data_IF_638037351985
#
_entry.id   IF_638037351985
#
_cell.length_a   1.000
_cell.length_b   1.000
_cell.length_c   1.000
_cell.angle_alpha   90.00
_cell.angle_beta   90.00
_cell.angle_gamma   90.00
#
_symmetry.space_group_name_H-M   'P 1'
#
loop_
_entity.id
_entity.type
_entity.pdbx_description
1 polymer ?
#
# COMPACT_ATOMS: atom_id res chain seq x y z
N UNK A 1 -5.01 11.23 19.91
CA UNK A 1 -5.69 11.36 18.84
C UNK A 1 -7.25 11.92 19.69
N UNK A 2 -8.21 11.37 20.05
CA UNK A 2 -9.53 11.15 20.09
C UNK A 2 -9.50 12.84 20.62
N UNK A 3 -9.69 13.64 21.08
CA UNK A 3 -9.23 15.24 21.43
C UNK A 3 -9.44 15.92 19.83
N UNK A 4 -7.96 15.32 19.28
CA UNK A 4 -7.97 16.18 17.75
C UNK A 4 -9.32 15.94 17.15
N UNK A 5 -9.99 14.71 17.46
CA UNK A 5 -10.52 14.21 16.17
C UNK A 5 -12.28 15.04 16.00
N UNK A 6 -12.02 15.09 17.85
CA UNK A 6 -13.45 16.03 18.52
C UNK A 6 -13.41 17.20 18.22
N UNK A 7 -11.99 18.07 18.23
CA UNK A 7 -11.79 19.43 17.40
C UNK A 7 -12.41 19.84 16.22
N UNK A 8 -11.58 18.55 15.54
CA UNK A 8 -11.82 18.96 14.00
C UNK A 8 -13.41 18.81 13.66
N UNK A 9 -14.22 18.16 14.39
CA UNK A 9 -15.28 17.83 14.15
C UNK A 9 -16.73 18.85 14.14
N UNK A 10 -16.17 19.62 15.80
CA UNK A 10 -17.10 20.99 15.69
C UNK A 10 -16.56 21.99 14.72
N UNK A 11 -15.27 22.09 14.08
CA UNK A 11 -15.22 22.70 12.91
C UNK A 11 -15.86 22.49 11.78
N UNK A 12 -16.87 22.98 11.10
CA UNK A 12 -17.32 22.73 9.63
C UNK A 12 -16.14 21.93 8.68
N UNK A 13 -16.79 20.93 9.07
CA UNK A 13 -15.43 19.65 7.73
C UNK A 13 -15.89 20.46 6.30
N UNK A 14 -14.56 21.18 6.04
CA UNK A 14 -13.84 20.72 4.99
C UNK A 14 -13.34 19.52 4.08
N UNK A 15 -13.10 19.33 3.29
CA UNK A 15 -12.26 18.59 2.19
C UNK A 15 -10.80 18.16 3.02
N UNK A 16 -10.41 19.04 3.47
CA UNK A 16 -8.93 18.90 4.21
C UNK A 16 -9.45 18.48 5.74
N UNK A 17 -10.13 18.74 6.55
CA UNK A 17 -10.06 18.07 7.50
C UNK A 17 -11.20 17.02 7.54
N UNK A 18 -11.88 16.71 6.46
CA UNK A 18 -11.91 15.16 5.75
C UNK A 18 -10.93 14.21 5.38
N UNK A 19 -9.86 14.55 5.27
CA UNK A 19 -8.50 14.12 4.90
C UNK A 19 -7.86 13.46 6.47
N UNK A 20 -7.68 14.96 7.26
CA UNK A 20 -7.27 14.84 8.58
C UNK A 20 -7.58 13.55 9.42
N UNK A 21 -9.00 13.82 9.15
CA UNK A 21 -10.03 13.13 10.57
C UNK A 21 -9.51 11.34 10.14
N UNK A 22 -9.22 11.22 8.36
CA UNK A 22 -9.02 9.70 8.07
C UNK A 22 -7.67 9.45 8.34
N UNK A 23 -6.98 10.33 8.36
CA UNK A 23 -5.13 9.87 8.48
C UNK A 23 -5.08 9.37 10.26
N UNK A 24 -6.23 10.35 10.57
CA UNK A 24 -5.82 10.14 12.32
C UNK A 24 -6.74 8.49 12.60
N UNK A 25 -7.27 8.32 12.15
CA UNK A 25 -8.12 7.13 12.12
C UNK A 25 -7.47 5.66 11.81
N UNK A 26 -6.71 6.15 10.30
CA UNK A 26 -6.14 5.02 10.12
C UNK A 26 -4.72 4.86 11.04
N UNK A 27 -4.03 6.26 10.97
CA UNK A 27 -2.92 5.93 12.42
C UNK A 27 -3.06 5.60 13.60
N UNK A 28 -4.39 5.76 14.26
CA UNK A 28 -4.84 4.61 15.60
C UNK A 28 -5.61 3.20 15.24
N UNK A 29 -5.45 3.10 13.71
CA UNK A 29 -6.01 1.29 13.85
C UNK A 29 -4.70 0.70 13.33
N UNK A 30 -3.50 1.38 12.83
CA UNK A 30 -2.56 1.06 12.52
C UNK A 30 -1.55 0.40 14.12
N UNK A 31 -2.21 1.86 15.19
CA UNK A 31 -1.26 1.38 16.31
C UNK A 31 -1.35 0.53 17.08
N UNK A 32 -3.01 0.15 16.87
CA UNK A 32 -3.91 -1.25 17.85
C UNK A 32 -2.97 -1.85 17.19
N UNK A 33 -3.33 -2.52 15.93
CA UNK A 33 -2.60 -3.36 15.55
C UNK A 33 -1.20 -3.74 15.74
N UNK A 34 -0.29 -2.75 15.63
CA UNK A 34 1.29 -2.95 16.17
C UNK A 34 1.22 -3.28 17.57
N UNK A 35 0.39 -2.79 18.06
CA UNK A 35 0.19 -3.05 19.67
C UNK A 35 0.13 -4.88 20.08
N UNK A 36 -1.02 -5.20 19.22
CA UNK A 36 -1.08 -6.62 19.18
C UNK A 36 -0.12 -7.39 19.05
N UNK A 37 0.83 -7.08 17.73
CA UNK A 37 1.78 -7.78 17.47
C UNK A 37 3.19 -7.49 18.73
N UNK A 38 2.97 -6.61 19.25
CA UNK A 38 3.84 -6.36 20.25
C UNK A 38 3.87 -7.29 21.06
N UNK A 39 2.60 -7.40 21.97
CA UNK A 39 2.09 -8.07 22.96
C UNK A 39 2.44 -9.79 22.93
N UNK A 40 2.52 -10.21 21.28
CA UNK A 40 3.37 -11.47 21.17
C UNK A 40 4.20 -11.48 21.02
N UNK A 41 5.32 -10.34 21.17
CA UNK A 41 6.66 -10.44 21.21
C UNK A 41 7.84 -10.45 20.00
N UNK A 42 6.83 -9.67 18.95
CA UNK A 42 7.18 -9.21 17.67
C UNK A 42 7.70 -7.39 18.07
N UNK A 43 9.14 -7.30 17.15
CA UNK A 43 9.38 -6.05 17.23
C UNK A 43 8.47 -5.07 15.66
N UNK A 44 7.03 -4.52 16.03
CA UNK A 44 6.48 -3.70 15.70
C UNK A 44 6.26 -2.15 15.89
N UNK A 45 6.25 -1.60 14.66
CA UNK A 45 6.51 -0.41 15.11
C UNK A 45 5.92 0.62 13.40
N UNK A 46 5.13 1.25 13.64
CA UNK A 46 4.34 1.88 12.63
C UNK A 46 4.89 3.46 11.92
N UNK A 47 4.51 3.26 10.78
CA UNK A 47 5.31 4.50 9.95
C UNK A 47 4.48 5.64 9.79
N UNK A 48 5.17 6.52 9.82
CA UNK A 48 4.12 8.08 9.40
C UNK A 48 4.32 8.16 7.81
N UNK A 49 3.42 7.71 7.20
CA UNK A 49 3.89 7.75 5.36
C UNK A 49 4.10 8.79 4.71
N UNK A 50 3.27 9.85 5.94
CA UNK A 50 2.94 11.66 5.42
C UNK A 50 4.58 12.39 5.39
N UNK A 51 5.18 11.57 6.13
CA UNK A 51 6.96 12.09 5.88
C UNK A 51 7.85 11.69 4.78
N UNK A 52 7.59 10.49 4.20
CA UNK A 52 8.23 10.12 2.74
C UNK A 52 7.16 10.36 1.54
N UNK A 53 5.86 10.23 2.03
CA UNK A 53 4.97 9.39 0.50
C UNK A 53 4.28 10.83 0.15
N UNK A 54 4.99 11.05 -1.10
CA UNK A 54 4.23 12.21 -1.56
C UNK A 54 4.09 11.97 -3.21
N UNK A 55 2.77 12.78 -3.62
CA UNK A 55 2.42 12.58 -5.03
C UNK A 55 2.89 14.29 -5.71
N UNK A 56 2.83 14.24 -7.02
CA UNK A 56 3.20 15.31 -7.76
C UNK A 56 1.83 16.04 -8.19
N UNK A 57 2.05 17.63 -8.88
CA UNK A 57 0.43 17.69 -9.43
C UNK A 57 -0.05 16.91 -10.11
N UNK A 58 0.27 15.99 -10.88
CA UNK A 58 -0.26 14.92 -11.39
C UNK A 58 -1.60 14.27 -10.57
N UNK A 59 -0.99 13.95 -9.24
CA UNK A 59 -1.88 12.76 -8.40
C UNK A 59 -1.08 11.98 -8.43
N UNK A 60 0.22 11.41 -8.99
CA UNK A 60 0.85 10.26 -9.31
C UNK A 60 1.98 10.51 -8.10
N UNK A 61 2.55 9.48 -7.44
CA UNK A 61 3.65 9.15 -6.68
C UNK A 61 5.12 9.54 -6.67
N UNK A 62 5.89 10.54 -6.73
CA UNK A 62 7.03 11.03 -6.91
C UNK A 62 8.24 9.65 -6.76
N UNK A 63 8.12 8.93 -7.27
CA UNK A 63 9.21 7.70 -7.05
C UNK A 63 10.11 7.87 -6.39
N UNK A 64 10.81 9.18 -6.95
CA UNK A 64 12.72 9.40 -6.68
C UNK A 64 12.52 10.35 -5.48
N UNK A 65 11.61 10.80 -5.05
CA UNK A 65 11.45 11.43 -3.70
C UNK A 65 10.85 10.44 -2.59
N UNK A 66 9.95 9.81 -3.02
CA UNK A 66 10.01 8.77 -1.86
C UNK A 66 11.07 7.90 -1.87
N UNK A 67 11.38 7.50 -2.67
CA UNK A 67 12.95 6.43 -2.24
C UNK A 67 14.04 7.09 -1.65
N UNK A 68 14.34 8.25 -1.60
CA UNK A 68 15.08 9.37 -0.72
C UNK A 68 14.85 9.15 0.48
N UNK A 69 13.62 9.70 0.40
CA UNK A 69 12.94 9.89 1.63
C UNK A 69 12.80 8.91 2.54
N UNK A 70 12.40 7.34 2.25
CA UNK A 70 12.48 6.57 3.30
C UNK A 70 13.27 5.77 3.31
N UNK A 71 14.41 5.85 2.35
CA UNK A 71 15.44 5.39 3.45
C UNK A 71 16.28 6.54 4.61
N UNK A 72 16.14 7.26 4.43
CA UNK A 72 16.34 8.74 5.75
C UNK A 72 15.55 8.34 6.86
N UNK A 73 14.03 8.42 6.39
CA UNK A 73 12.84 7.89 7.71
C UNK A 73 13.54 6.51 8.22
N UNK A 74 13.62 5.14 7.65
CA UNK A 74 13.85 4.09 7.65
C UNK A 74 15.40 4.05 8.83
N UNK A 75 16.40 4.63 8.38
CA UNK A 75 17.65 5.02 9.42
C UNK A 75 17.41 5.10 10.87
N UNK A 76 16.41 6.22 11.07
CA UNK A 76 16.30 6.30 12.44
C UNK A 76 15.26 5.24 13.01
N UNK A 77 14.91 4.03 12.64
CA UNK A 77 13.59 3.02 13.17
C UNK A 77 14.58 1.61 13.45
N UNK A 78 15.56 1.47 13.46
CA UNK A 78 16.82 0.42 13.63
C UNK A 78 16.04 -0.92 14.24
N UNK A 79 15.54 -0.57 15.43
CA UNK A 79 14.46 -1.86 16.42
C UNK A 79 13.34 -2.85 15.66
N UNK A 80 13.36 -2.10 14.61
CA UNK A 80 12.08 -2.84 14.48
C UNK A 80 12.17 -3.86 13.39
N UNK A 81 10.95 -5.20 13.21
CA UNK A 81 11.30 -6.23 12.52
C UNK A 81 10.41 -6.12 11.06
N UNK A 82 9.34 -5.73 11.73
CA UNK A 82 7.60 -5.74 11.26
C UNK A 82 7.35 -3.91 10.99
N UNK A 83 7.64 -3.43 10.06
CA UNK A 83 6.24 -1.96 10.06
C UNK A 83 5.22 -2.11 9.04
N UNK A 84 4.49 -1.31 9.83
CA UNK A 84 2.95 -1.24 9.81
C UNK A 84 2.44 0.10 8.38
N UNK A 85 1.81 0.49 7.77
CA UNK A 85 1.59 1.37 7.11
C UNK A 85 0.25 1.83 6.88
N UNK A 86 0.06 3.19 6.66
CA UNK A 86 -1.60 3.35 6.62
C UNK A 86 -1.42 3.27 5.55
N UNK A 87 -2.59 2.56 4.51
CA UNK A 87 -3.22 2.44 3.68
C UNK A 87 -3.47 4.17 2.83
N UNK A 88 -2.90 4.53 1.42
CA UNK A 88 -3.04 5.78 0.46
C UNK A 88 -2.22 6.94 0.75
N UNK A 89 -2.40 7.00 2.04
CA UNK A 89 -1.78 8.35 3.31
C UNK A 89 -0.52 8.80 2.76
N UNK A 90 -0.90 9.99 1.97
CA UNK A 90 0.76 11.05 1.55
C UNK A 90 0.44 12.33 1.81
N UNK A 91 1.27 12.83 1.24
CA UNK A 91 1.65 14.71 1.31
C UNK A 91 1.42 14.83 -0.16
N UNK A 92 0.87 16.54 -0.54
CA UNK A 92 0.78 16.65 -1.98
C UNK A 92 1.68 17.54 -2.10
N UNK A 93 2.36 18.26 -3.46
CA UNK A 93 3.44 18.99 -3.28
C UNK A 93 3.43 20.32 -2.56
N UNK A 94 2.50 21.04 -1.79
CA UNK A 94 2.14 21.53 -0.77
C UNK A 94 2.49 21.61 0.43
N UNK A 95 2.96 19.87 0.28
CA UNK A 95 2.80 19.45 2.38
C UNK A 95 1.50 19.13 3.07
N UNK A 96 0.46 19.20 2.20
CA UNK A 96 -1.11 18.93 2.98
C UNK A 96 -1.12 17.56 3.02
N UNK A 97 -1.76 17.08 3.83
CA UNK A 97 -2.60 15.85 4.13
C UNK A 97 -3.08 15.46 2.64
N UNK A 98 -2.63 14.61 2.26
CA UNK A 98 -3.94 13.91 0.64
C UNK A 98 -3.73 12.29 0.87
N UNK A 99 -4.17 11.93 -0.02
CA UNK A 99 -4.81 10.23 -0.32
C UNK A 99 -4.34 10.29 -2.05
N UNK A 100 -3.32 8.94 -1.66
CA UNK A 100 -3.25 8.52 -3.76
C UNK A 100 -4.90 8.14 -3.68
N UNK A 101 -5.08 7.50 -4.77
CA UNK A 101 -6.55 7.25 -5.03
C UNK A 101 -7.12 5.79 -4.20
N UNK A 102 -7.68 6.22 -3.57
CA UNK A 102 -8.29 5.20 -2.32
C UNK A 102 -9.01 3.85 -3.19
N UNK A 103 -8.94 3.64 -4.63
CA UNK A 103 -9.52 2.57 -5.39
C UNK A 103 -8.21 1.46 -5.30
N UNK A 104 -6.90 1.85 -5.49
CA UNK A 104 -6.06 0.83 -5.75
C UNK A 104 -4.82 1.15 -4.82
N UNK A 105 -5.20 0.20 -3.96
CA UNK A 105 -4.65 0.17 -2.52
C UNK A 105 -3.21 -1.02 -3.01
N UNK A 106 -3.64 -1.40 -3.99
CA UNK A 106 -2.51 -2.16 -4.78
C UNK A 106 -1.01 -1.28 -5.39
N UNK A 107 -1.42 -0.47 -6.16
CA UNK A 107 -0.73 0.04 -6.49
C UNK A 107 0.12 1.50 -5.45
N UNK A 108 -0.52 1.33 -4.78
CA UNK A 108 0.04 2.01 -3.35
C UNK A 108 0.64 1.25 -2.86
N UNK A 109 0.84 -0.12 -2.48
CA UNK A 109 1.32 -0.95 -1.74
C UNK A 109 2.66 -1.41 -2.71
N UNK A 110 2.13 -1.03 -4.02
CA UNK A 110 3.93 -1.84 -5.00
C UNK A 110 4.44 -0.26 -5.19
N UNK A 111 3.91 0.46 -4.70
CA UNK A 111 5.08 1.88 -4.78
C UNK A 111 5.81 1.97 -3.11
N UNK A 112 4.91 2.11 -2.59
CA UNK A 112 5.82 1.22 -1.14
C UNK A 112 6.84 0.35 -1.17
N UNK A 113 6.30 -0.92 -1.90
CA UNK A 113 7.58 -1.84 -1.94
C UNK A 113 8.47 -1.85 -3.20
N UNK A 114 8.41 -0.81 -3.76
CA UNK A 114 9.67 -0.21 -4.65
C UNK A 114 10.39 0.78 -4.19
N UNK A 115 9.77 1.57 -3.38
CA UNK A 115 10.83 2.82 -2.26
C UNK A 115 11.44 1.85 -1.20
N UNK A 116 11.26 0.74 -0.63
CA UNK A 116 11.31 0.27 0.41
C UNK A 116 12.90 -1.20 -0.03
N UNK A 117 12.37 -1.20 -1.68
CA UNK A 117 13.41 -1.62 -2.72
C UNK A 117 13.20 -3.61 -1.85
N UNK A 118 11.97 -3.44 -1.68
CA UNK A 118 11.74 -5.12 -1.34
C UNK A 118 11.64 -5.84 -2.86
N UNK A 119 12.28 -7.33 -2.14
CA UNK A 119 12.33 -8.55 -3.02
C UNK A 119 10.67 -9.30 -3.65
N UNK A 120 9.98 -9.02 -2.43
CA UNK A 120 8.72 -9.70 -2.45
C UNK A 120 7.75 -8.47 -2.24
N UNK A 121 6.25 -8.52 -2.87
CA UNK A 121 4.71 -8.28 -2.47
C UNK A 121 3.97 -9.11 -2.63
N UNK A 122 3.51 -9.53 -1.50
CA UNK A 122 2.54 -10.29 -1.16
C UNK A 122 1.40 -9.59 -1.48
N UNK A 123 0.43 -10.02 -1.77
CA UNK A 123 -1.25 -9.47 -2.25
C UNK A 123 -2.12 -10.68 -1.69
N UNK A 124 -2.65 -10.13 -0.61
CA UNK A 124 -4.08 -11.04 0.31
C UNK A 124 -4.99 -10.47 -0.77
N UNK A 125 -5.75 -11.52 -1.17
CA UNK A 125 -7.02 -10.97 -2.47
C UNK A 125 -7.77 -11.96 -2.45
N UNK A 126 -9.44 -11.82 -2.41
CA UNK A 126 -10.26 -12.78 -2.92
C UNK A 126 -10.62 -12.95 -3.79
N UNK A 127 -9.17 -13.15 -4.90
CA UNK A 127 -9.09 -13.76 -5.92
C UNK A 127 -8.21 -15.15 -5.97
N UNK A 128 -8.87 -16.19 -5.94
CA UNK A 128 -9.12 -18.03 -5.67
C UNK A 128 -8.20 -18.36 -6.82
N UNK A 129 -7.91 -18.13 -7.83
CA UNK A 129 -7.52 -18.25 -9.20
C UNK A 129 -7.11 -17.36 -10.33
N UNK A 130 -6.00 -17.54 -10.91
CA UNK A 130 -5.77 -16.98 -12.03
C UNK A 130 -5.41 -18.09 -13.18
N UNK A 131 -7.04 -17.48 -14.00
CA UNK A 131 -6.80 -18.56 -15.24
C UNK A 131 -6.24 -17.85 -16.07
N UNK A 132 -5.67 -18.57 -17.51
CA UNK A 132 -5.00 -18.26 -18.39
C UNK A 132 -5.39 -17.49 -19.98
N UNK A 133 -6.85 -17.63 -19.55
CA UNK A 133 -8.00 -16.55 -20.26
C UNK A 133 -9.49 -17.10 -19.54
N UNK A 134 -10.18 -15.54 -19.84
CA UNK A 134 -11.58 -15.97 -19.54
C UNK A 134 -12.69 -17.13 -19.30
N UNK A 135 -11.90 -18.04 -20.69
CA UNK A 135 -12.84 -19.18 -20.80
C UNK A 135 -11.86 -20.06 -20.45
N UNK A 136 -10.91 -20.49 -19.93
CA UNK A 136 -9.98 -20.89 -19.16
C UNK A 136 -10.31 -22.09 -18.37
N UNK A 137 -10.14 -23.25 -17.60
CA UNK A 137 -10.30 -23.60 -16.68
C UNK A 137 -8.71 -24.06 -16.02
N UNK A 138 -7.93 -24.09 -16.68
CA UNK A 138 -6.25 -24.10 -16.82
C UNK A 138 -6.06 -22.87 -15.78
N UNK A 139 -5.73 -23.67 -14.17
CA UNK A 139 -4.88 -22.48 -13.28
C UNK A 139 -3.58 -22.45 -13.89
N UNK A 140 -3.55 -20.50 -14.01
CA UNK A 140 -1.92 -20.47 -13.61
C UNK A 140 -1.20 -20.61 -11.92
N UNK A 141 -0.53 -20.98 -12.04
CA UNK A 141 0.54 -21.06 -10.63
C UNK A 141 1.59 -19.56 -10.61
N UNK A 142 2.04 -19.44 -11.55
CA UNK A 142 3.17 -18.49 -12.10
C UNK A 142 3.07 -17.69 -13.70
N UNK A 143 3.66 -16.70 -13.50
CA UNK A 143 3.17 -15.65 -14.81
C UNK A 143 4.25 -14.83 -14.79
N UNK A 144 4.89 -14.80 -16.40
CA UNK A 144 6.03 -13.59 -16.07
C UNK A 144 5.57 -12.20 -16.44
N UNK A 145 5.92 -11.14 -16.13
CA UNK A 145 5.23 -9.75 -15.92
C UNK A 145 4.54 -9.60 -17.55
N UNK A 146 5.44 -9.87 -18.86
CA UNK A 146 4.68 -9.61 -20.00
C UNK A 146 3.54 -10.72 -19.88
N UNK A 147 3.52 -11.76 -19.40
CA UNK A 147 2.10 -13.02 -19.62
C UNK A 147 0.77 -12.13 -18.67
N UNK A 148 1.74 -11.43 -17.73
CA UNK A 148 0.57 -10.79 -16.51
C UNK A 148 0.13 -9.27 -17.35
N UNK A 149 0.54 -8.49 -18.02
CA UNK A 149 0.73 -7.61 -18.99
C UNK A 149 -0.51 -7.89 -19.74
N UNK A 150 -0.44 -9.10 -20.99
CA UNK A 150 -0.92 -9.58 -21.62
C UNK A 150 -2.43 -10.28 -21.38
N UNK A 151 -2.46 -10.71 -19.79
CA UNK A 151 -4.12 -10.83 -19.42
C UNK A 151 -4.53 -9.86 -19.17
N UNK A 152 -4.16 -8.38 -18.40
CA UNK A 152 -4.81 -7.83 -18.15
C UNK A 152 -5.49 -6.85 -19.07
N UNK A 153 -4.54 -7.17 -20.72
CA UNK A 153 -5.00 -6.30 -21.84
C UNK A 153 -6.02 -7.31 -22.47
N UNK A 154 -6.49 -8.54 -22.03
CA UNK A 154 -7.20 -9.45 -22.58
C UNK A 154 -8.58 -8.91 -21.48
N UNK A 155 -8.44 -7.96 -20.38
CA UNK A 155 -9.61 -7.76 -19.91
C UNK A 155 -9.97 -8.83 -18.33
N UNK A 156 -8.78 -9.98 -18.37
CA UNK A 156 -8.71 -10.25 -17.01
C UNK A 156 -8.09 -9.39 -15.79
N UNK A 157 -8.74 -9.22 -14.39
CA UNK A 157 -8.79 -8.62 -13.70
C UNK A 157 -7.46 -9.17 -12.95
N UNK A 158 -6.34 -8.89 -13.35
CA UNK A 158 -5.37 -9.34 -11.91
C UNK A 158 -5.45 -8.24 -10.67
N UNK A 159 -4.31 -6.99 -11.51
CA UNK A 159 -3.91 -5.89 -10.77
C UNK A 159 -4.64 -4.46 -11.71
N UNK A 160 -4.02 -3.50 -11.38
CA UNK A 160 -3.29 -2.51 -12.24
C UNK A 160 -2.29 -2.58 -13.05
N UNK A 161 -2.44 -2.60 -14.80
CA UNK A 161 -1.72 -2.63 -15.31
C UNK A 161 0.15 -1.79 -14.86
N UNK A 162 -0.13 -0.38 -14.25
CA UNK A 162 0.78 0.31 -13.68
C UNK A 162 1.52 -0.41 -12.51
N UNK A 163 1.10 -0.98 -11.95
CA UNK A 163 1.59 -2.20 -10.46
C UNK A 163 2.47 -3.23 -11.24
N UNK A 164 1.70 -3.89 -12.26
CA UNK A 164 2.51 -4.98 -13.11
C UNK A 164 4.15 -4.02 -13.44
N UNK A 165 3.68 -3.02 -14.07
CA UNK A 165 4.92 -2.26 -15.13
C UNK A 165 6.25 -1.83 -13.93
N UNK A 166 5.97 -0.92 -12.73
CA UNK A 166 6.45 -0.72 -11.74
C UNK A 166 7.20 -2.21 -10.46
N UNK A 167 6.41 -2.74 -10.77
CA UNK A 167 7.31 -4.18 -10.15
C UNK A 167 8.41 -4.84 -11.00
N UNK A 168 7.88 -4.87 -12.37
CA UNK A 168 8.87 -4.97 -13.06
C UNK A 168 10.24 -4.55 -13.59
N UNK A 169 10.12 -3.38 -13.31
CA UNK A 169 11.06 -2.49 -13.20
C UNK A 169 11.88 -2.29 -12.12
N UNK A 170 11.30 -2.55 -11.02
CA UNK A 170 12.22 -2.89 -9.63
C UNK A 170 12.50 -4.00 -9.18
N UNK A 171 11.95 -5.40 -10.04
CA UNK A 171 12.77 -6.62 -10.10
C UNK A 171 11.57 -6.94 -8.35
N UNK A 172 10.48 -6.56 -8.57
CA UNK A 172 9.69 -7.67 -7.38
C UNK A 172 8.92 -8.50 -7.82
N UNK A 173 9.09 -9.58 -6.95
CA UNK A 173 8.43 -10.51 -7.42
C UNK A 173 7.08 -10.47 -6.98
N UNK A 174 5.70 -10.00 -7.62
CA UNK A 174 4.71 -10.40 -7.01
C UNK A 174 3.85 -12.06 -6.61
N UNK A 175 3.65 -12.32 -5.11
CA UNK A 175 2.77 -13.20 -4.49
C UNK A 175 1.47 -12.75 -4.33
N UNK A 176 0.84 -13.80 -5.22
CA UNK A 176 -1.17 -13.61 -4.30
C UNK A 176 -1.34 -15.07 -3.35
N UNK A 177 -1.92 -14.90 -2.58
CA UNK A 177 -2.88 -15.22 -1.47
C UNK A 177 -4.33 -15.24 -1.55
N UNK A 178 -4.83 -16.45 -1.94
CA UNK A 178 -6.47 -16.55 -1.43
C UNK A 178 -6.32 -16.52 -0.19
N UNK A 179 -7.66 -15.90 0.45
CA UNK A 179 -7.95 -16.45 2.17
C UNK A 179 -8.54 -17.62 2.49
N UNK A 180 -8.79 -19.03 1.07
CA UNK A 180 -9.19 -20.14 1.15
C UNK A 180 -8.24 -21.36 1.23
N UNK A 181 -7.08 -20.94 2.26
CA UNK A 181 -6.28 -21.46 3.29
C UNK A 181 -7.32 -22.25 4.44
N UNK A 182 -8.79 -22.16 4.82
CA UNK A 182 -9.25 -22.31 6.08
C UNK A 182 -10.13 -23.19 6.08
N UNK A 183 -10.50 -23.72 4.26
CA UNK A 183 -10.93 -24.83 4.00
C UNK A 183 -10.45 -26.01 3.83
N UNK A 184 -9.68 -26.66 4.83
CA UNK A 184 -8.84 -28.21 5.03
C UNK A 184 -9.45 -28.44 6.56
#
# INVERSE_FOLDING_TARGET
CMEKIQVLVEDKADLLTDKIIKAEVYGLSNELFACCLRQQGLRAQTLDTGKFMQINLERKPDIPYIKESVQQYISEKRDADIFIAPLSLCKNVYGETDFMNEKRNDYYATVLATAFGADELLLSTQINHIYANRNSRREQHSLTYTEAEQLINSGVYLLYADCISLAAHSNICLLYTSDAADDM
#
